data_IF_663582537642
#
_entry.id   IF_663582537642
#
_cell.length_a   1.000
_cell.length_b   1.000
_cell.length_c   1.000
_cell.angle_alpha   90.00
_cell.angle_beta   90.00
_cell.angle_gamma   90.00
#
_symmetry.space_group_name_H-M   'P 1'
#
loop_
_entity.id
_entity.type
_entity.pdbx_description
1 polymer ?
#
# COMPACT_ATOMS: atom_id res chain seq x y z
N UNK A 1 19.16 -27.69 -14.18
CA UNK A 1 18.08 -26.45 -13.30
C UNK A 1 18.06 -27.14 -11.84
N UNK A 2 19.17 -26.23 -11.26
CA UNK A 2 19.52 -26.72 -9.66
C UNK A 2 18.93 -26.00 -8.82
N UNK A 3 18.14 -26.33 -8.38
CA UNK A 3 16.95 -25.72 -7.18
C UNK A 3 18.48 -25.40 -5.99
N UNK A 4 18.31 -23.76 -6.25
CA UNK A 4 19.33 -23.42 -4.83
C UNK A 4 18.48 -23.73 -3.57
N UNK A 5 19.49 -24.16 -2.64
CA UNK A 5 19.40 -24.72 -1.30
C UNK A 5 18.08 -23.36 -0.39
N UNK A 6 17.45 -23.51 0.27
CA UNK A 6 16.72 -22.70 1.56
C UNK A 6 17.39 -22.28 1.50
N UNK A 7 17.77 -20.54 1.50
CA UNK A 7 17.84 -20.06 2.76
C UNK A 7 17.61 -20.28 4.24
N UNK A 8 19.06 -20.63 4.96
CA UNK A 8 18.29 -20.82 6.56
C UNK A 8 18.25 -19.03 6.99
N UNK A 9 16.90 -19.17 7.22
CA UNK A 9 16.85 -18.09 7.92
C UNK A 9 16.94 -18.02 9.56
N UNK A 10 18.36 -18.06 9.65
CA UNK A 10 18.35 -17.65 11.21
C UNK A 10 18.07 -16.16 11.37
N UNK A 11 17.00 -16.06 12.42
CA UNK A 11 16.93 -14.54 13.02
C UNK A 11 18.07 -14.70 14.00
N UNK A 12 17.41 -12.76 14.05
CA UNK A 12 18.91 -12.78 15.16
C UNK A 12 18.35 -13.05 16.54
N UNK A 13 19.44 -13.92 16.79
CA UNK A 13 19.56 -14.71 18.26
C UNK A 13 19.12 -14.17 19.82
N UNK A 14 18.64 -12.49 19.36
CA UNK A 14 18.04 -12.02 20.59
C UNK A 14 16.74 -11.96 20.24
N UNK A 15 16.16 -11.40 18.77
CA UNK A 15 14.45 -11.29 18.78
C UNK A 15 13.90 -12.22 19.02
N UNK A 16 13.67 -13.91 19.32
CA UNK A 16 13.11 -14.50 19.34
C UNK A 16 13.47 -14.62 21.07
N UNK A 17 13.82 -13.84 21.45
CA UNK A 17 14.26 -14.23 23.28
C UNK A 17 12.51 -14.47 23.87
N UNK A 18 12.38 -15.17 24.55
CA UNK A 18 11.23 -15.45 25.83
C UNK A 18 10.14 -16.05 25.05
N UNK A 19 10.10 -16.09 23.86
CA UNK A 19 9.18 -16.69 23.03
C UNK A 19 8.97 -18.53 22.42
N UNK A 20 8.32 -19.16 22.87
CA UNK A 20 7.76 -20.43 23.36
C UNK A 20 8.24 -21.27 21.53
N UNK A 21 9.24 -22.16 21.23
CA UNK A 21 9.97 -22.45 20.59
C UNK A 21 8.62 -23.52 19.48
N UNK A 22 8.54 -23.77 18.35
CA UNK A 22 7.44 -24.19 17.68
C UNK A 22 7.95 -24.33 15.65
N UNK A 23 6.94 -24.68 15.00
CA UNK A 23 7.45 -24.97 13.66
C UNK A 23 7.84 -23.78 13.35
N UNK A 24 7.31 -22.52 13.85
CA UNK A 24 7.36 -21.44 13.01
C UNK A 24 9.20 -20.89 13.18
N UNK A 25 9.38 -21.55 14.03
CA UNK A 25 11.26 -21.25 13.84
C UNK A 25 11.78 -21.81 12.58
N UNK A 26 11.61 -22.80 12.49
CA UNK A 26 12.43 -23.90 11.02
C UNK A 26 11.51 -23.05 9.38
N UNK A 27 10.24 -22.57 9.39
CA UNK A 27 9.56 -22.73 8.52
C UNK A 27 8.64 -21.68 9.09
N UNK A 28 8.39 -20.93 7.97
CA UNK A 28 7.58 -18.79 8.24
C UNK A 28 5.81 -19.88 8.24
N UNK A 29 5.71 -20.06 9.77
CA UNK A 29 4.43 -20.06 10.18
C UNK A 29 4.09 -19.06 11.33
N UNK A 30 3.34 -18.38 10.82
CA UNK A 30 2.83 -16.91 11.74
C UNK A 30 2.01 -17.86 12.47
N UNK A 31 0.97 -18.43 12.28
CA UNK A 31 -0.25 -18.77 12.87
C UNK A 31 0.53 -19.91 13.81
N UNK A 32 1.18 -20.72 13.57
CA UNK A 32 2.24 -21.35 15.20
C UNK A 32 2.82 -20.49 15.75
N UNK A 33 3.68 -19.67 15.69
CA UNK A 33 4.03 -18.53 16.25
C UNK A 33 2.60 -17.59 17.08
N UNK A 34 1.59 -17.49 16.64
CA UNK A 34 0.61 -16.83 17.31
C UNK A 34 0.50 -17.81 18.42
N UNK A 35 -0.46 -18.95 18.28
CA UNK A 35 -0.80 -19.95 18.79
C UNK A 35 0.25 -20.70 19.86
N UNK A 36 0.93 -20.23 19.75
CA UNK A 36 2.54 -20.89 20.77
C UNK A 36 2.91 -19.90 21.83
N UNK A 37 2.31 -18.31 21.84
CA UNK A 37 3.26 -16.86 22.03
C UNK A 37 2.09 -15.89 22.88
N UNK A 38 1.19 -16.43 22.38
CA UNK A 38 -0.24 -15.24 22.81
C UNK A 38 -0.69 -15.55 23.99
N UNK A 39 -1.30 -14.62 24.61
CA UNK A 39 -1.61 -14.55 26.13
C UNK A 39 -3.48 -14.47 25.76
N UNK A 40 -3.89 -15.20 26.15
CA UNK A 40 -5.49 -14.98 25.91
C UNK A 40 -6.05 -14.02 27.10
N UNK A 41 -6.81 -12.50 26.80
CA UNK A 41 -6.93 -11.95 27.16
C UNK A 41 -8.46 -11.60 27.66
N UNK A 42 -9.53 -12.34 28.83
CA UNK A 42 -10.24 -12.10 29.13
C UNK A 42 -11.08 -10.75 29.69
N UNK A 43 -10.42 -9.85 29.93
CA UNK A 43 -10.46 -8.80 30.94
C UNK A 43 -11.02 -7.54 30.65
N UNK A 44 -11.51 -6.82 30.92
CA UNK A 44 -12.40 -5.59 30.75
C UNK A 44 -11.08 -4.51 29.88
N UNK A 45 -11.98 -3.54 29.67
CA UNK A 45 -11.24 -2.12 28.84
C UNK A 45 -10.33 -1.55 29.87
N UNK A 46 -10.32 -1.59 31.71
CA UNK A 46 -10.12 -0.43 32.43
C UNK A 46 -8.55 -0.71 32.42
N UNK A 47 -7.71 -1.05 31.76
CA UNK A 47 -5.82 -1.25 31.34
C UNK A 47 -5.78 -0.01 29.87
N UNK A 48 -6.83 0.18 29.42
CA UNK A 48 -6.49 1.37 28.46
C UNK A 48 -5.88 2.41 28.46
N UNK A 49 -4.61 2.83 28.17
CA UNK A 49 -4.48 4.37 28.19
C UNK A 49 -4.72 5.18 27.22
N UNK A 50 -5.18 6.33 27.53
CA UNK A 50 -5.34 7.38 26.81
C UNK A 50 -4.13 7.82 25.46
N UNK A 51 -4.48 8.82 24.59
CA UNK A 51 -3.27 9.17 23.54
C UNK A 51 -2.42 9.84 24.89
N UNK A 52 -1.85 9.76 23.72
CA UNK A 52 -0.31 10.60 24.36
C UNK A 52 -0.13 12.11 23.86
N UNK A 53 0.44 13.37 24.46
CA UNK A 53 0.26 14.83 23.92
C UNK A 53 0.88 14.24 22.65
N UNK A 54 2.21 13.59 21.79
CA UNK A 54 2.96 13.45 20.80
C UNK A 54 1.62 12.97 19.85
N UNK A 55 1.21 11.89 20.24
CA UNK A 55 0.06 11.17 19.67
C UNK A 55 -1.32 12.11 19.04
N UNK A 56 -1.54 13.16 19.97
CA UNK A 56 -2.46 13.99 19.46
C UNK A 56 -2.19 15.16 19.06
N UNK A 57 -0.95 15.61 18.94
CA UNK A 57 0.20 16.50 18.39
C UNK A 57 0.28 16.46 17.00
N UNK A 58 0.35 14.96 16.33
CA UNK A 58 0.59 14.26 15.09
C UNK A 58 -0.54 14.19 14.52
N UNK A 59 -1.72 13.79 15.60
CA UNK A 59 -3.23 13.82 14.65
C UNK A 59 -3.55 15.30 14.78
N UNK A 60 -3.73 16.45 15.48
CA UNK A 60 -4.01 17.54 15.04
C UNK A 60 -3.58 17.86 14.05
N UNK A 61 -2.39 17.96 13.57
CA UNK A 61 -1.57 18.76 12.15
C UNK A 61 -2.33 17.35 11.23
N UNK A 62 -2.39 16.38 11.51
CA UNK A 62 -3.09 15.37 10.10
C UNK A 62 -4.31 16.26 9.75
N UNK A 63 -5.35 15.80 10.89
CA UNK A 63 -6.25 16.50 10.98
C UNK A 63 -6.72 17.67 10.51
N UNK A 64 -5.85 18.88 10.26
CA UNK A 64 -6.05 20.33 10.55
C UNK A 64 -6.09 20.40 8.92
N UNK A 65 -5.68 19.06 7.51
CA UNK A 65 -5.83 18.96 6.60
C UNK A 65 -6.64 18.78 5.80
N UNK A 66 -7.78 17.90 6.57
CA UNK A 66 -8.84 17.96 6.29
C UNK A 66 -10.04 18.91 5.70
N UNK A 67 -9.72 19.69 6.13
CA UNK A 67 -11.15 20.92 5.61
C UNK A 67 -10.53 21.36 4.23
N UNK A 68 -9.32 21.57 3.88
CA UNK A 68 -8.60 21.44 2.93
C UNK A 68 -8.76 20.59 1.49
N UNK A 69 -8.19 19.46 2.13
CA UNK A 69 -8.46 18.20 1.14
C UNK A 69 -10.15 18.39 0.82
N UNK A 70 -10.97 18.20 1.53
CA UNK A 70 -12.41 18.18 1.46
C UNK A 70 -12.93 19.27 0.47
N UNK A 71 -12.35 20.52 0.20
CA UNK A 71 -12.39 21.31 -0.31
C UNK A 71 -11.97 21.22 -1.57
N UNK A 72 -11.19 21.05 -2.02
CA UNK A 72 -10.36 20.26 -3.47
C UNK A 72 -10.71 18.98 -4.05
N UNK A 73 -11.42 17.90 -2.98
CA UNK A 73 -11.45 16.64 -3.29
C UNK A 73 -10.11 16.16 -3.15
N UNK A 74 -8.53 16.57 -3.18
CA UNK A 74 -7.86 15.89 -3.00
C UNK A 74 -6.57 17.01 -2.51
N UNK A 75 -5.81 16.69 -1.75
CA UNK A 75 -4.75 17.82 -0.91
C UNK A 75 -3.86 18.13 -1.68
N UNK A 76 -3.07 17.00 -2.74
CA UNK A 76 -2.23 17.64 -3.38
C UNK A 76 -1.99 15.33 -4.53
N UNK A 77 -1.25 15.72 -5.62
CA UNK A 77 -1.09 14.48 -6.38
C UNK A 77 0.26 14.79 -6.74
N UNK A 78 1.23 13.71 -6.81
CA UNK A 78 2.53 13.94 -7.59
C UNK A 78 1.38 12.95 -9.22
N UNK A 79 2.05 14.12 -9.80
CA UNK A 79 1.28 13.46 -11.60
C UNK A 79 2.71 13.24 -12.55
N UNK A 80 3.80 13.45 -11.65
CA UNK A 80 5.14 13.11 -12.55
C UNK A 80 6.32 11.51 -11.74
N UNK A 81 5.80 11.11 -10.56
CA UNK A 81 6.22 9.89 -10.63
C UNK A 81 5.09 8.69 -10.80
N UNK A 82 5.65 8.09 -11.29
CA UNK A 82 4.52 6.66 -11.30
C UNK A 82 5.54 5.96 -10.52
N UNK A 83 4.11 5.57 -9.40
CA UNK A 83 3.94 4.87 -8.00
C UNK A 83 5.20 3.99 -8.42
N UNK A 84 6.08 3.07 -7.14
CA UNK A 84 6.27 2.11 -7.08
C UNK A 84 7.13 1.75 -5.56
N UNK A 85 7.67 0.89 -4.70
CA UNK A 85 7.83 0.75 -3.77
C UNK A 85 8.74 1.82 -3.42
N UNK A 86 9.63 2.79 -4.27
CA UNK A 86 11.32 3.08 -3.60
C UNK A 86 10.91 4.59 -4.16
N UNK A 87 9.68 4.66 -5.14
CA UNK A 87 9.84 5.55 -5.92
C UNK A 87 9.52 6.89 -5.41
N UNK A 88 9.50 7.13 -4.02
CA UNK A 88 9.21 8.27 -3.45
C UNK A 88 10.12 8.60 -2.59
N UNK A 89 10.47 9.79 -2.30
CA UNK A 89 11.10 10.03 -1.24
C UNK A 89 10.43 10.06 -0.02
N UNK A 90 11.45 9.67 1.67
CA UNK A 90 10.72 9.79 3.07
C UNK A 90 9.81 10.57 3.35
N UNK A 91 8.31 10.53 3.62
CA UNK A 91 7.45 11.54 4.08
C UNK A 91 7.58 11.51 5.40
N UNK A 92 6.93 12.93 5.85
CA UNK A 92 6.60 12.85 7.73
C UNK A 92 5.29 13.99 7.92
N UNK A 93 5.06 13.44 8.77
CA UNK A 93 3.90 14.44 9.33
C UNK A 93 4.69 15.33 10.31
N UNK A 94 5.33 14.66 11.26
CA UNK A 94 5.81 15.50 12.25
C UNK A 94 7.25 14.67 12.34
N UNK A 95 8.51 14.76 11.96
CA UNK A 95 9.46 13.72 11.67
C UNK A 95 10.37 13.55 13.68
N UNK A 96 9.69 14.14 14.68
CA UNK A 96 10.66 14.20 15.77
C UNK A 96 9.59 13.10 16.68
N UNK A 97 7.94 13.70 16.09
CA UNK A 97 7.19 13.59 16.99
C UNK A 97 6.33 11.70 16.86
N UNK A 98 6.93 11.48 15.70
CA UNK A 98 6.65 9.98 14.89
C UNK A 98 7.10 8.96 15.19
N UNK A 99 6.74 7.40 15.82
CA UNK A 99 7.68 6.45 16.42
C UNK A 99 7.46 5.74 15.44
N UNK A 100 6.18 5.64 14.66
CA UNK A 100 6.33 4.43 13.42
C UNK A 100 5.87 5.48 12.63
N UNK A 101 7.01 5.42 11.86
CA UNK A 101 6.76 6.61 10.18
C UNK A 101 6.42 5.48 8.84
N UNK A 102 6.22 6.57 7.98
CA UNK A 102 5.99 5.78 6.38
C UNK A 102 4.44 6.67 5.97
N UNK A 103 4.56 7.17 4.73
CA UNK A 103 3.59 7.81 3.87
C UNK A 103 3.78 7.05 2.95
N UNK A 104 2.58 7.52 1.97
CA UNK A 104 2.72 6.48 0.58
C UNK A 104 3.33 7.62 -0.54
N UNK A 105 3.50 8.55 -0.17
CA UNK A 105 4.43 9.85 -1.08
C UNK A 105 5.01 10.57 0.04
N UNK A 106 5.73 11.74 -0.27
CA UNK A 106 7.16 12.66 0.20
C UNK A 106 5.68 13.34 1.47
N UNK A 107 4.69 13.33 1.34
CA UNK A 107 3.55 14.32 2.62
C UNK A 107 2.47 13.54 2.34
N UNK A 108 1.86 14.45 3.56
CA UNK A 108 0.87 14.10 3.83
C UNK A 108 -0.86 14.00 3.24
N UNK A 109 -1.25 13.24 3.00
CA UNK A 109 -2.55 13.13 2.22
C UNK A 109 -2.34 13.87 0.74
N UNK A 110 -1.17 13.36 -0.02
CA UNK A 110 -0.68 13.57 -1.26
C UNK A 110 -0.55 12.49 -1.93
N UNK A 111 -1.99 12.18 -3.11
CA UNK A 111 -1.86 11.04 -3.97
C UNK A 111 -0.88 11.00 -4.64
N UNK A 112 -0.45 9.54 -4.98
CA UNK A 112 0.29 9.00 -6.04
C UNK A 112 -0.39 8.93 -7.14
N UNK A 113 0.11 8.85 -8.54
CA UNK A 113 -0.21 8.11 -9.70
C UNK A 113 0.24 6.64 -9.84
N UNK A 114 -0.95 5.79 -10.28
CA UNK A 114 -0.57 4.05 -10.71
C UNK A 114 -0.58 4.00 -11.53
N UNK A 115 0.28 4.20 -12.98
CA UNK A 115 -0.38 3.98 -14.14
C UNK A 115 -0.17 2.70 -14.85
N UNK A 116 0.09 1.88 -14.24
CA UNK A 116 0.53 -0.01 -14.20
C UNK A 116 -0.94 -0.51 -14.65
N UNK A 117 -2.17 0.28 -14.33
CA UNK A 117 -3.24 0.02 -14.08
C UNK A 117 -4.01 0.32 -15.19
N UNK A 118 -3.84 1.48 -15.17
CA UNK A 118 -4.36 2.42 -16.85
C UNK A 118 -4.59 3.63 -16.79
N UNK A 119 -3.37 4.40 -18.09
CA UNK A 119 -2.91 5.47 -18.26
C UNK A 119 -4.13 6.32 -18.23
N UNK A 120 -4.90 6.05 -19.06
CA UNK A 120 -6.39 6.73 -19.48
C UNK A 120 -7.34 7.37 -17.80
N UNK A 121 -7.19 6.30 -16.86
CA UNK A 121 -7.71 7.13 -16.12
C UNK A 121 -6.89 7.63 -15.23
N UNK A 122 -5.71 7.61 -14.86
CA UNK A 122 -5.23 8.60 -14.27
C UNK A 122 -4.86 9.71 -15.00
N UNK A 123 -4.93 10.07 -16.39
CA UNK A 123 -5.07 10.99 -17.49
C UNK A 123 -6.84 11.98 -16.79
N UNK A 124 -7.59 11.16 -16.50
CA UNK A 124 -8.89 11.62 -16.36
C UNK A 124 -8.89 12.25 -14.63
N UNK A 125 -8.38 11.35 -14.34
CA UNK A 125 -8.15 11.84 -12.42
C UNK A 125 -7.73 13.04 -12.32
N UNK A 126 -6.18 12.83 -13.00
CA UNK A 126 -5.77 14.96 -13.02
C UNK A 126 -6.47 16.03 -13.63
N UNK A 127 -7.01 14.95 -14.85
CA UNK A 127 -8.02 16.54 -15.42
C UNK A 127 -9.03 17.08 -14.45
N UNK A 128 -9.63 15.85 -13.76
CA UNK A 128 -11.03 15.77 -13.10
C UNK A 128 -10.94 16.74 -11.68
N UNK A 129 -9.39 16.95 -10.98
CA UNK A 129 -8.90 17.93 -10.43
C UNK A 129 -7.84 18.53 -10.34
N UNK A 130 -7.83 19.45 -11.83
CA UNK A 130 -7.05 20.54 -12.56
C UNK A 130 -5.55 20.20 -12.96
N UNK A 131 -5.10 18.90 -12.28
CA UNK A 131 -3.62 18.51 -12.75
C UNK A 131 -3.61 18.12 -14.19
N UNK A 132 -2.47 19.01 -14.66
CA UNK A 132 -2.25 18.12 -15.97
C UNK A 132 -0.78 16.92 -15.81
N UNK A 133 -1.76 15.84 -16.99
CA UNK A 133 -0.63 14.53 -16.55
C UNK A 133 0.86 14.92 -17.19
N UNK A 134 1.68 14.50 -16.27
CA UNK A 134 2.91 14.57 -17.07
C UNK A 134 3.29 14.31 -18.36
N UNK A 135 3.66 15.00 -19.56
CA UNK A 135 4.51 14.53 -21.15
C UNK A 135 5.15 13.05 -20.95
N UNK A 136 5.83 12.83 -20.01
CA UNK A 136 7.02 11.96 -20.13
C UNK A 136 6.31 10.53 -19.48
N UNK A 137 5.63 10.74 -18.41
CA UNK A 137 4.46 9.45 -18.06
C UNK A 137 3.39 9.08 -19.13
N UNK A 138 2.85 10.14 -19.99
CA UNK A 138 2.08 9.78 -20.97
C UNK A 138 2.91 8.89 -21.84
N UNK A 139 4.15 9.62 -22.25
CA UNK A 139 4.88 8.61 -23.51
C UNK A 139 5.24 7.33 -22.76
N UNK A 140 5.59 7.12 -21.76
CA UNK A 140 5.94 5.90 -21.43
C UNK A 140 5.14 5.02 -21.19
N UNK A 141 3.95 5.31 -20.84
CA UNK A 141 2.65 4.08 -20.61
C UNK A 141 1.58 4.80 -22.07
N UNK A 142 2.08 5.20 -23.11
CA UNK A 142 1.80 4.75 -24.13
C UNK A 142 1.95 4.04 -25.07
N UNK A 143 3.71 4.91 -24.69
CA UNK A 143 4.50 3.61 -25.91
C UNK A 143 5.58 2.42 -25.48
N UNK A 144 5.83 2.85 -24.79
CA UNK A 144 6.80 1.94 -23.63
C UNK A 144 6.45 0.67 -22.85
N UNK A 145 5.19 0.81 -22.54
CA UNK A 145 4.63 0.42 -20.95
C UNK A 145 3.25 -0.07 -21.38
N UNK A 146 2.75 -1.12 -21.53
CA UNK A 146 1.07 -1.14 -21.78
C UNK A 146 1.02 -1.52 -20.61
N UNK A 147 -0.31 -0.81 -20.30
CA UNK A 147 -1.18 -1.01 -18.88
C UNK A 147 -1.82 -2.27 -19.24
N UNK A 148 -2.64 -2.44 -17.95
CA UNK A 148 -3.82 -3.37 -18.21
C UNK A 148 -4.62 -2.91 -18.32
N UNK A 149 -4.88 -1.85 -18.40
CA UNK A 149 -6.44 -1.53 -19.18
C UNK A 149 -6.82 -1.89 -20.65
N UNK A 150 -4.98 -1.42 -21.35
CA UNK A 150 -5.18 -1.54 -22.16
C UNK A 150 -5.03 -3.28 -23.00
N UNK A 151 -4.27 -3.97 -22.09
CA UNK A 151 -4.32 -5.33 -22.06
C UNK A 151 -5.29 -6.05 -22.24
N UNK A 152 -6.83 -5.19 -21.32
CA UNK A 152 -8.11 -5.93 -20.89
C UNK A 152 -8.78 -5.65 -22.35
N UNK A 153 -8.64 -4.22 -22.86
CA UNK A 153 -9.42 -3.76 -24.21
C UNK A 153 -8.73 -4.45 -25.32
N UNK A 154 -7.90 -4.60 -25.90
CA UNK A 154 -7.21 -5.30 -26.51
C UNK A 154 -7.83 -7.04 -27.29
N UNK A 155 -7.71 -7.63 -25.80
CA UNK A 155 -8.45 -9.25 -25.58
C UNK A 155 -9.84 -8.76 -26.08
N UNK A 156 -10.66 -7.90 -25.54
CA UNK A 156 -12.52 -7.59 -25.56
C UNK A 156 -12.38 -8.23 -27.15
N UNK A 157 -13.87 -9.21 -26.78
CA UNK A 157 -14.37 -9.52 -27.95
C UNK A 157 -15.59 -8.28 -28.33
N UNK A 158 -16.02 -8.08 -29.62
CA UNK A 158 -17.27 -7.31 -29.71
C UNK A 158 -18.42 -7.13 -28.79
N UNK A 159 -18.60 -8.43 -28.48
CA UNK A 159 -20.03 -8.90 -27.57
C UNK A 159 -19.70 -8.26 -26.35
N UNK A 160 -18.63 -8.54 -25.50
CA UNK A 160 -18.38 -8.22 -24.45
C UNK A 160 -18.14 -6.70 -23.90
N UNK A 161 -17.57 -5.90 -25.41
CA UNK A 161 -17.69 -4.28 -25.27
C UNK A 161 -19.13 -4.09 -25.57
N UNK A 162 -19.74 -4.33 -26.68
CA UNK A 162 -21.41 -4.20 -26.42
C UNK A 162 -21.92 -4.39 -25.04
N UNK A 163 -21.69 -5.60 -24.19
CA UNK A 163 -22.49 -5.97 -22.96
C UNK A 163 -22.18 -4.54 -21.80
N UNK A 164 -21.24 -4.18 -22.04
CA UNK A 164 -20.27 -3.23 -21.24
C UNK A 164 -21.10 -1.62 -21.56
N UNK A 165 -20.92 -1.06 -22.77
CA UNK A 165 -22.04 -0.02 -23.35
C UNK A 165 -23.01 0.07 -22.81
N UNK A 166 -23.84 -1.11 -23.21
CA UNK A 166 -25.44 -1.71 -22.96
C UNK A 166 -25.61 -1.77 -21.30
N UNK A 167 -24.97 -2.08 -20.61
CA UNK A 167 -25.07 -1.81 -19.40
C UNK A 167 -24.42 -1.45 -18.39
N UNK A 168 -23.64 -0.28 -18.51
CA UNK A 168 -22.43 0.13 -17.96
C UNK A 168 -21.49 -0.83 -17.53
N UNK A 169 -20.30 -0.49 -16.93
CA UNK A 169 -19.45 -1.52 -16.56
C UNK A 169 -20.19 -1.78 -15.22
N UNK A 170 -19.75 -3.69 -14.81
CA UNK A 170 -20.47 -4.03 -14.12
C UNK A 170 -19.66 -3.60 -12.79
N UNK A 171 -20.15 -3.36 -11.57
CA UNK A 171 -19.43 -2.92 -10.44
C UNK A 171 -18.29 -4.04 -10.12
N UNK A 172 -18.24 -5.37 -10.64
CA UNK A 172 -17.60 -6.41 -10.50
C UNK A 172 -16.93 -6.46 -11.35
N UNK A 173 -16.57 -5.51 -12.44
CA UNK A 173 -15.60 -5.91 -13.40
C UNK A 173 -14.28 -5.00 -13.11
N UNK A 174 -13.21 -5.02 -12.63
CA UNK A 174 -11.80 -4.30 -12.08
C UNK A 174 -11.13 -4.42 -13.04
N UNK A 175 -11.73 -3.61 -14.39
CA UNK A 175 -10.92 -3.13 -15.86
C UNK A 175 -10.69 -1.66 -15.55
N UNK A 176 -11.46 -0.97 -14.96
CA UNK A 176 -10.72 0.25 -14.46
C UNK A 176 -9.98 0.12 -13.30
N UNK A 177 -9.84 -0.23 -12.05
CA UNK A 177 -9.52 -0.53 -11.21
C UNK A 177 -8.82 -1.16 -10.71
N UNK A 178 -8.17 -1.25 -10.85
CA UNK A 178 -6.90 -2.38 -9.81
C UNK A 178 -7.56 -3.60 -9.45
N UNK A 179 -7.78 -4.82 -9.72
CA UNK A 179 -8.32 -5.81 -9.07
C UNK A 179 -8.10 -5.92 -7.10
N UNK A 180 -8.63 -5.50 -6.83
CA UNK A 180 -8.30 -5.81 -5.23
C UNK A 180 -8.86 -7.23 -4.52
N UNK A 181 -8.27 -7.83 -3.91
CA UNK A 181 -8.64 -9.25 -3.10
C UNK A 181 -7.57 -9.63 -2.59
N UNK A 182 -5.95 -9.72 -2.68
CA UNK A 182 -5.43 -9.91 -2.49
C UNK A 182 -4.93 -9.44 -0.83
N UNK A 183 -5.28 -10.13 0.02
CA UNK A 183 -4.03 -9.87 1.76
C UNK A 183 -3.02 -10.24 1.90
N UNK A 184 -1.96 -9.28 1.56
CA UNK A 184 -0.69 -10.52 1.95
C UNK A 184 -0.39 -10.05 3.72
N UNK A 185 0.44 -11.42 3.92
CA UNK A 185 0.66 -11.68 5.18
C UNK A 185 2.00 -11.01 6.01
N UNK A 186 1.32 -9.59 6.28
CA UNK A 186 2.68 -8.35 6.76
C UNK A 186 3.29 -8.50 7.68
N UNK A 187 2.80 -9.51 8.52
CA UNK A 187 3.52 -9.83 10.06
C UNK A 187 4.60 -10.74 9.94
N UNK A 188 4.28 -11.26 8.66
CA UNK A 188 5.60 -12.12 8.27
C UNK A 188 7.48 -11.07 8.15
N UNK A 189 7.10 -10.22 7.45
CA UNK A 189 8.45 -8.90 8.00
C UNK A 189 8.65 -8.82 9.41
N UNK A 190 7.64 -8.97 10.40
CA UNK A 190 7.98 -8.68 11.88
C UNK A 190 8.66 -9.92 11.85
N UNK A 191 7.77 -10.74 12.13
CA UNK A 191 8.48 -12.30 12.37
C UNK A 191 9.84 -12.83 12.00
N UNK A 192 10.02 -12.57 10.64
CA UNK A 192 10.72 -13.29 9.43
C UNK A 192 12.20 -12.43 9.54
N UNK A 193 12.16 -11.38 9.23
CA UNK A 193 12.67 -9.97 8.71
C UNK A 193 13.30 -9.31 9.74
N UNK A 194 13.65 -9.66 10.83
CA UNK A 194 14.36 -8.67 11.71
C UNK A 194 15.51 -8.50 11.16
N UNK A 195 15.82 -7.68 10.51
CA UNK A 195 17.34 -7.54 10.07
C UNK A 195 17.41 -5.76 10.30
N UNK A 196 18.32 -5.56 10.59
CA UNK A 196 19.13 -4.39 10.90
C UNK A 196 18.74 -2.99 10.04
N UNK A 197 18.44 -1.86 10.49
CA UNK A 197 18.21 -0.85 8.67
C UNK A 197 19.54 -0.60 8.46
N UNK A 198 20.43 -1.00 7.31
CA UNK A 198 21.50 -0.69 6.69
C UNK A 198 21.15 0.33 5.93
#
# INVERSE_FOLDING_TARGET
MTVAPHAEVAAPAGAWRGFTAGRWRESVDVRDFIQANYTPYDGGPEFLAGPTERTLAVWHQVSALFPEERRKGVLDVDAATPSTITSHAPGYIDRERELIVGLQTDAPLKRAIMPNGGLRMVENGLKAYGYAPDPFVTEVFGTYRKTHNDGVFDAYTPGMRAARRGRGSSPDCPTPTAGAGSSGDYRRVALVTGTEPG
#
